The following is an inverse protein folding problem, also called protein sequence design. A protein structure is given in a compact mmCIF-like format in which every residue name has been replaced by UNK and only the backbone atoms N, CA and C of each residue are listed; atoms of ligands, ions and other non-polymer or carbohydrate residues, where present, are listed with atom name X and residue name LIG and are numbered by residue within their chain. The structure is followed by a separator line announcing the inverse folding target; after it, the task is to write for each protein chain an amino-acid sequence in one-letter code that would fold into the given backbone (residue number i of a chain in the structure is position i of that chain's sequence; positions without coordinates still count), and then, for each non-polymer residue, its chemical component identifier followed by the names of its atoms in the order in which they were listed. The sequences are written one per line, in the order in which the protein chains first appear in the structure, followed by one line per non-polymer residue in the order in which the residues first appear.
data_IF_425943993150
#
_entry.id   IF_425943993150
#
_cell.length_a   1.000
_cell.length_b   1.000
_cell.length_c   1.000
_cell.angle_alpha   90.00
_cell.angle_beta   90.00
_cell.angle_gamma   90.00
#
_symmetry.space_group_name_H-M   'P 1'
#
loop_
_entity.id
_entity.type
_entity.pdbx_description
1 polymer ?
#
# COMPACT_ATOMS: atom_id res chain seq x y z
N UNK A 1 12.63 3.36 -32.37
CA UNK A 1 12.38 3.27 -31.00
C UNK A 1 12.50 1.57 -30.60
N UNK A 2 13.69 1.27 -29.78
CA UNK A 2 13.54 -0.22 -29.44
C UNK A 2 12.64 -0.71 -28.87
N UNK A 3 12.69 -2.01 -29.25
CA UNK A 3 11.82 -3.17 -28.05
C UNK A 3 12.36 -3.09 -26.73
N UNK A 4 13.15 -2.60 -25.99
CA UNK A 4 13.63 -2.24 -24.48
C UNK A 4 12.94 -1.31 -23.94
N UNK A 5 12.92 0.13 -24.80
CA UNK A 5 12.24 1.33 -24.47
C UNK A 5 10.54 0.97 -24.78
N UNK A 6 10.11 0.38 -25.58
CA UNK A 6 8.74 -0.16 -25.66
C UNK A 6 8.18 -0.95 -24.09
N UNK A 7 9.23 -2.10 -23.61
CA UNK A 7 8.75 -2.65 -22.75
C UNK A 7 8.66 -2.16 -21.20
N UNK A 8 10.08 -1.14 -21.37
CA UNK A 8 10.22 -0.02 -20.04
C UNK A 8 8.77 0.78 -20.40
N UNK A 9 8.44 1.27 -21.34
CA UNK A 9 7.20 2.29 -21.12
C UNK A 9 6.07 1.34 -20.83
N UNK A 10 5.38 0.43 -21.20
CA UNK A 10 4.72 -0.70 -21.53
C UNK A 10 4.59 -0.88 -19.06
N UNK A 11 5.94 -0.90 -18.85
CA UNK A 11 6.00 -1.74 -17.78
C UNK A 11 5.58 -0.40 -16.43
N UNK A 12 5.87 0.83 -16.88
CA UNK A 12 5.40 2.22 -16.27
C UNK A 12 3.83 1.99 -16.25
N UNK A 13 3.45 1.98 -17.74
CA UNK A 13 1.97 1.73 -17.87
C UNK A 13 0.97 1.26 -17.19
N UNK A 14 1.56 -0.12 -16.65
CA UNK A 14 1.17 -1.30 -16.03
C UNK A 14 1.11 -0.96 -14.64
N UNK A 15 2.26 -0.37 -13.88
CA UNK A 15 2.25 -0.38 -12.74
C UNK A 15 1.22 1.38 -12.18
N UNK A 16 0.67 2.18 -13.41
CA UNK A 16 0.32 3.49 -13.82
C UNK A 16 -1.29 2.44 -13.37
N UNK A 17 -1.99 1.54 -13.85
CA UNK A 17 -3.10 0.68 -13.62
C UNK A 17 -3.01 0.33 -12.18
N UNK A 18 -2.59 -0.36 -12.04
CA UNK A 18 -2.37 -0.87 -10.57
C UNK A 18 -2.11 0.46 -9.49
N UNK A 19 -1.37 1.04 -9.75
CA UNK A 19 -1.78 2.62 -8.55
C UNK A 19 -2.85 2.77 -8.73
N UNK A 20 -3.77 3.29 -9.54
CA UNK A 20 -5.24 3.70 -10.46
C UNK A 20 -6.03 2.78 -9.52
N UNK A 21 -5.89 1.66 -9.94
CA UNK A 21 -6.81 0.60 -9.07
C UNK A 21 -6.82 0.51 -7.83
N UNK A 22 -5.55 0.38 -6.92
CA UNK A 22 -5.47 1.16 -5.34
C UNK A 22 -6.08 2.17 -4.72
N UNK A 23 -5.84 2.64 -5.65
CA UNK A 23 -6.70 4.63 -5.23
C UNK A 23 -8.24 4.76 -5.11
N UNK A 24 -8.76 3.77 -6.26
CA UNK A 24 -10.13 3.57 -6.02
C UNK A 24 -10.82 2.81 -5.22
N UNK A 25 -9.85 1.48 -4.79
CA UNK A 25 -10.54 0.72 -3.52
C UNK A 25 -9.96 1.33 -2.35
N UNK A 26 -9.43 2.28 -2.11
CA UNK A 26 -8.83 2.71 -1.24
C UNK A 26 -9.65 3.92 -0.70
N UNK A 27 -10.49 4.90 -1.86
CA UNK A 27 -11.78 5.23 -1.69
C UNK A 27 -12.68 5.03 -0.67
N UNK A 28 -12.89 3.77 -1.23
CA UNK A 28 -13.98 2.85 -0.69
C UNK A 28 -13.94 2.45 0.97
N UNK A 29 -12.98 3.09 1.44
CA UNK A 29 -13.09 2.42 2.93
C UNK A 29 -13.79 3.56 3.79
N UNK A 30 -14.57 3.03 5.18
CA UNK A 30 -15.08 3.81 5.86
C UNK A 30 -16.79 3.77 5.00
N UNK A 31 -16.75 3.39 3.31
CA UNK A 31 -18.27 3.09 2.82
C UNK A 31 -18.89 1.86 3.15
N UNK A 32 -19.91 2.13 2.43
CA UNK A 32 -20.47 0.47 2.80
C UNK A 32 -20.10 -0.86 2.04
N UNK A 33 -19.07 -0.40 0.95
CA UNK A 33 -18.31 -1.12 0.21
C UNK A 33 -16.94 -1.45 0.69
N UNK A 34 -16.45 -0.76 2.23
CA UNK A 34 -15.67 -1.68 2.79
C UNK A 34 -15.64 -2.72 2.85
N UNK A 35 -15.35 -3.64 2.58
CA UNK A 35 -15.19 -5.43 2.80
C UNK A 35 -13.95 -5.94 2.50
N UNK A 36 -13.14 -7.39 3.38
CA UNK A 36 -12.52 -7.56 3.61
C UNK A 36 -12.26 -8.46 1.76
N UNK A 37 -13.21 -8.61 1.08
CA UNK A 37 -12.24 -8.69 -0.42
C UNK A 37 -11.88 -7.54 -0.55
N UNK A 38 -12.04 -6.29 -0.66
CA UNK A 38 -11.43 -5.27 -1.25
C UNK A 38 -10.00 -4.80 -0.38
N UNK A 39 -9.68 -5.27 1.11
CA UNK A 39 -8.61 -5.44 2.06
C UNK A 39 -7.60 -5.90 0.86
N UNK A 40 -7.87 -7.50 0.70
CA UNK A 40 -7.23 -8.62 0.35
C UNK A 40 -6.97 -8.54 -0.83
N UNK A 41 -7.78 -7.98 -2.05
CA UNK A 41 -7.22 -7.28 -3.40
C UNK A 41 -6.50 -5.95 -3.03
N UNK A 42 -6.40 -4.63 -2.24
CA UNK A 42 -5.77 -4.01 -2.05
C UNK A 42 -4.17 -4.32 -1.57
N UNK A 43 -3.53 -5.21 -0.81
CA UNK A 43 -2.51 -6.24 -0.49
C UNK A 43 -2.43 -6.85 -1.59
N UNK A 44 -3.04 -7.33 -2.35
CA UNK A 44 -2.39 -8.38 -3.98
C UNK A 44 -1.89 -7.29 -4.71
N UNK A 45 -2.58 -5.97 -4.93
CA UNK A 45 -2.83 -4.98 -5.68
C UNK A 45 -1.01 -4.00 -5.19
N UNK A 46 -0.64 -4.10 -4.12
CA UNK A 46 0.86 -3.61 -3.83
C UNK A 46 1.58 -4.39 -4.04
N UNK A 47 1.25 -6.10 -3.96
CA UNK A 47 2.46 -6.59 -4.30
C UNK A 47 2.97 -6.64 -5.69
N UNK A 48 1.86 -6.86 -6.55
CA UNK A 48 2.14 -6.96 -7.75
C UNK A 48 2.88 -5.48 -7.91
N UNK A 49 2.31 -4.14 -7.47
CA UNK A 49 3.18 -3.10 -7.72
C UNK A 49 4.17 -3.61 -7.57
N UNK A 50 5.00 -3.74 -6.48
CA UNK A 50 6.17 -4.17 -5.76
C UNK A 50 7.03 -4.41 -6.62
N UNK A 51 6.20 -5.43 -7.92
CA UNK A 51 7.38 -6.58 -8.27
C UNK A 51 7.11 -5.88 -9.40
N UNK A 52 6.21 -5.43 -10.31
CA UNK A 52 6.18 -4.40 -10.95
C UNK A 52 7.51 -3.23 -10.80
N UNK A 53 7.82 -2.53 -9.84
CA UNK A 53 8.81 -1.52 -9.56
C UNK A 53 9.93 -2.51 -9.30
N UNK A 54 9.62 -3.74 -9.09
CA UNK A 54 11.43 -4.35 -8.96
C UNK A 54 11.77 -4.46 -11.01
N UNK A 55 10.52 -5.17 -11.40
CA UNK A 55 11.41 -5.92 -12.40
C UNK A 55 11.51 -4.49 -13.41
N UNK A 56 10.79 -3.08 -13.20
CA UNK A 56 10.84 -2.08 -14.17
C UNK A 56 12.19 -1.24 -13.66
N UNK A 57 12.67 -0.85 -12.40
CA UNK A 57 14.22 -0.73 -12.45
C UNK A 57 15.09 -1.46 -12.83
N UNK A 58 15.05 -2.95 -12.95
CA UNK A 58 16.24 -3.63 -13.69
C UNK A 58 15.95 -3.73 -15.04
N UNK A 59 14.78 -3.21 -15.71
CA UNK A 59 14.51 -3.07 -17.01
C UNK A 59 15.21 -1.99 -17.80
N UNK A 60 14.96 -0.85 -16.84
CA UNK A 60 15.11 0.16 -16.99
C UNK A 60 17.06 0.86 -16.83
N UNK A 61 16.91 0.06 -15.89
CA UNK A 61 18.94 -0.04 -15.50
C UNK A 61 19.95 -0.83 -16.89
N UNK A 62 19.56 -1.50 -17.66
CA UNK A 62 19.77 -2.10 -18.51
C UNK A 62 19.34 -1.31 -19.51
N UNK A 63 18.65 -0.70 -19.67
CA UNK A 63 18.12 0.30 -21.08
C UNK A 63 19.19 1.60 -20.72
N UNK A 64 19.08 1.93 -19.61
CA UNK A 64 19.85 2.86 -19.43
C UNK A 64 21.44 2.91 -19.89
N UNK A 65 21.94 1.58 -19.25
CA UNK A 65 23.65 1.77 -19.54
C UNK A 65 24.12 0.81 -21.38
N UNK A 66 22.84 0.57 -21.60
CA UNK A 66 23.24 0.25 -22.89
C UNK A 66 22.52 1.26 -24.14
N UNK A 67 21.62 2.15 -23.99
CA UNK A 67 21.48 2.99 -24.21
C UNK A 67 22.23 4.01 -25.00
N UNK A 68 22.50 4.07 -26.56
CA UNK A 68 22.70 4.93 -27.30
C UNK A 68 22.09 6.00 -28.41
N UNK A 69 22.48 6.80 -28.83
CA UNK A 69 21.73 7.83 -29.98
C UNK A 69 20.23 8.20 -29.27
N UNK A 70 19.23 7.79 -29.80
CA UNK A 70 17.89 7.88 -29.54
C UNK A 70 17.45 7.18 -28.58
N UNK A 71 17.64 6.02 -28.07
CA UNK A 71 17.37 5.09 -26.90
C UNK A 71 17.87 5.98 -25.95
N UNK A 72 19.25 7.02 -25.47
CA UNK A 72 19.26 7.49 -24.95
C UNK A 72 19.15 8.97 -23.71
N UNK A 73 18.55 9.61 -25.05
CA UNK A 73 17.13 10.53 -24.54
C UNK A 73 15.71 9.60 -24.39
N UNK A 74 15.29 8.58 -24.77
CA UNK A 74 14.21 7.88 -24.45
C UNK A 74 14.21 7.54 -22.95
N UNK A 75 15.50 6.84 -23.08
CA UNK A 75 15.76 6.38 -21.74
C UNK A 75 15.95 7.22 -20.49
N UNK A 76 16.42 7.91 -20.88
CA UNK A 76 16.23 9.45 -19.19
C UNK A 76 14.88 9.84 -19.39
N UNK A 77 14.53 9.91 -20.67
CA UNK A 77 12.41 10.63 -20.17
C UNK A 77 12.10 9.40 -19.51
N UNK A 78 12.11 7.92 -19.47
CA UNK A 78 11.73 6.66 -19.22
C UNK A 78 12.16 6.96 -17.76
N UNK A 79 12.92 7.49 -17.34
CA UNK A 79 13.77 7.51 -15.82
C UNK A 79 13.09 8.53 -14.79
N UNK A 80 12.97 9.70 -15.73
CA UNK A 80 11.77 10.34 -15.17
C UNK A 80 10.36 10.28 -15.13
N UNK A 81 9.89 9.74 -16.14
CA UNK A 81 8.51 9.56 -15.69
C UNK A 81 8.31 8.15 -15.16
N UNK A 82 9.06 7.13 -14.94
CA UNK A 82 9.02 5.71 -13.85
C UNK A 82 9.27 6.65 -12.54
N UNK A 83 10.03 7.30 -12.48
CA UNK A 83 10.35 7.97 -10.90
C UNK A 83 9.31 9.18 -10.79
N UNK A 84 8.37 9.41 -11.44
CA UNK A 84 6.92 10.27 -10.78
C UNK A 84 5.85 9.19 -11.06
N UNK A 85 6.04 8.45 -11.47
CA UNK A 85 5.28 7.16 -10.99
C UNK A 85 5.40 6.32 -9.87
N UNK A 86 6.71 5.75 -9.09
CA UNK A 86 7.07 5.81 -8.00
C UNK A 86 6.12 6.71 -6.92
N UNK A 87 6.21 7.78 -7.60
CA UNK A 87 5.95 8.63 -5.96
C UNK A 87 4.69 8.57 -5.78
N UNK A 88 3.97 8.50 -7.08
CA UNK A 88 2.38 8.23 -6.98
C UNK A 88 2.10 7.31 -6.34
N UNK A 89 3.07 5.81 -6.80
CA UNK A 89 2.08 4.74 -5.74
C UNK A 89 2.94 4.86 -4.72
N UNK A 90 4.05 5.36 -4.11
CA UNK A 90 4.36 5.47 -2.62
C UNK A 90 2.79 6.04 -2.26
N UNK A 91 2.82 6.88 -2.90
CA UNK A 91 1.43 7.98 -1.80
C UNK A 91 0.58 7.57 -1.77
N UNK A 92 0.16 6.61 -2.64
CA UNK A 92 -1.17 6.09 -2.45
C UNK A 92 -1.61 4.41 -1.33
N UNK A 93 -0.33 4.09 -1.17
CA UNK A 93 0.05 2.70 -0.69
C UNK A 93 0.33 3.82 1.03
N UNK A 94 0.88 4.78 0.90
CA UNK A 94 1.03 5.74 2.53
C UNK A 94 -0.31 5.63 2.64
N UNK A 95 -1.30 6.42 2.22
CA UNK A 95 -2.58 6.63 2.26
C UNK A 95 -3.33 5.81 2.78
N UNK A 96 -3.16 4.43 1.75
CA UNK A 96 -3.59 3.13 2.24
C UNK A 96 -3.33 2.74 4.17
N UNK A 97 -2.24 2.97 4.31
CA UNK A 97 -1.60 2.64 5.83
C UNK A 97 -2.35 3.58 6.75
N UNK A 98 -2.07 4.96 6.54
CA UNK A 98 -2.64 6.27 7.18
C UNK A 98 -4.37 6.09 7.30
N UNK A 99 -5.13 5.33 6.66
CA UNK A 99 -6.45 5.23 6.44
C UNK A 99 -6.66 3.90 7.16
N UNK A 100 -6.31 2.62 7.18
CA UNK A 100 -6.42 1.58 8.03
C UNK A 100 -5.93 1.81 9.70
N UNK A 101 -4.88 2.81 9.76
CA UNK A 101 -4.86 3.16 10.86
C UNK A 101 -5.50 4.10 11.69
N UNK A 102 -6.23 4.86 11.30
CA UNK A 102 -7.30 5.53 11.53
C UNK A 102 -8.54 5.00 12.01
N UNK A 103 -8.89 3.52 11.44
CA UNK A 103 -9.53 2.76 11.22
C UNK A 103 -9.72 2.05 12.65
N UNK A 104 -8.23 1.63 12.51
CA UNK A 104 -8.14 0.90 13.55
C UNK A 104 -7.98 1.61 14.73
N UNK A 105 -7.15 3.06 14.89
CA UNK A 105 -7.93 3.54 16.13
C UNK A 105 -8.81 4.04 16.97
N UNK A 106 -9.86 4.41 15.63
CA UNK A 106 -11.55 4.37 15.90
C UNK A 106 -11.93 3.06 16.82
N UNK A 107 -11.77 1.95 16.22
CA UNK A 107 -12.08 0.46 16.59
C UNK A 107 -11.64 0.44 17.94
N UNK A 108 -10.78 0.75 18.31
CA UNK A 108 -10.07 0.44 20.05
C UNK A 108 -10.34 1.69 20.69
N UNK A 109 -10.43 2.68 20.31
CA UNK A 109 -11.37 3.83 21.02
C UNK A 109 -13.11 3.36 21.56
N UNK A 110 -13.78 2.96 20.50
CA UNK A 110 -14.80 2.36 20.73
C UNK A 110 -14.64 0.97 21.74
N UNK A 111 -13.76 0.43 21.08
CA UNK A 111 -14.22 -0.70 21.82
C UNK A 111 -13.53 -0.39 24.03
N UNK A 112 -12.17 0.17 23.95
CA UNK A 112 -12.31 0.90 25.77
C UNK A 112 -13.36 1.94 26.29
N UNK A 113 -14.32 2.42 25.29
CA UNK A 113 -15.03 3.04 26.00
C UNK A 113 -16.67 1.97 26.48
N UNK A 114 -16.57 0.67 25.77
CA UNK A 114 -17.36 -0.23 26.21
C UNK A 114 -16.56 -0.95 27.64
N UNK A 115 -15.15 -1.38 27.59
CA UNK A 115 -14.71 -1.75 28.20
C UNK A 115 -14.75 -1.10 29.73
N UNK A 116 -14.75 0.16 29.97
CA UNK A 116 -14.72 1.22 30.54
C UNK A 116 -16.05 1.23 31.60
N UNK A 117 -17.01 0.79 30.85
CA UNK A 117 -18.44 0.70 31.78
C UNK A 117 -18.86 -0.67 31.91
N UNK A 118 -17.88 -1.44 32.32
CA UNK A 118 -17.95 -3.37 32.87
C UNK A 118 -16.63 -3.18 33.41
N UNK A 119 -16.99 -3.86 34.90
CA UNK A 119 -15.84 -3.80 35.92
C UNK A 119 -15.02 -5.10 35.50
N UNK A 120 -13.62 -5.15 35.33
CA UNK A 120 -12.65 -5.55 34.39
C UNK A 120 -11.63 -6.01 35.65
N UNK A 121 -12.00 -6.56 37.01
CA UNK A 121 -11.27 -6.88 38.20
C UNK A 121 -11.13 -8.29 37.79
N UNK A 122 -11.54 -9.20 36.78
CA UNK A 122 -11.59 -10.38 36.61
C UNK A 122 -11.38 -11.00 35.01
N UNK A 123 -10.40 -10.70 34.58
CA UNK A 123 -10.05 -10.64 33.37
C UNK A 123 -9.05 -11.55 32.93
N UNK A 124 -9.87 -12.94 32.45
CA UNK A 124 -9.03 -13.81 32.00
C UNK A 124 -9.28 -14.15 30.07
N UNK A 125 -7.93 -14.13 30.05
CA UNK A 125 -7.97 -14.49 28.10
C UNK A 125 -8.61 -15.63 27.50
N UNK A 126 -8.23 -17.17 27.76
CA UNK A 126 -8.91 -17.94 27.84
C UNK A 126 -10.49 -17.52 27.35
N UNK A 127 -11.12 -16.76 27.68
CA UNK A 127 -12.57 -16.91 28.21
C UNK A 127 -12.74 -16.47 26.81
N UNK A 128 -11.97 -15.58 26.19
CA UNK A 128 -12.20 -15.23 24.95
C UNK A 128 -12.50 -16.14 23.61
N UNK A 129 -11.96 -16.54 23.55
CA UNK A 129 -12.14 -17.88 22.84
C UNK A 129 -13.08 -19.17 23.13
N UNK A 130 -13.13 -19.19 24.45
CA UNK A 130 -14.47 -20.11 25.05
C UNK A 130 -15.94 -19.48 24.88
N UNK A 131 -16.30 -18.47 25.06
CA UNK A 131 -17.29 -17.70 24.94
C UNK A 131 -18.29 -17.58 23.76
N UNK A 132 -17.61 -18.01 22.84
CA UNK A 132 -18.07 -17.90 21.43
C UNK A 132 -19.49 -18.51 21.14
N UNK A 133 -20.23 -19.53 22.68
CA UNK A 133 -21.99 -19.46 21.93
C UNK A 133 -22.40 -19.43 23.62
N UNK A 134 -22.11 -18.79 24.52
CA UNK A 134 -23.20 -18.27 25.52
C UNK A 134 -24.33 -17.29 25.33
N UNK A 135 -25.69 -18.86 25.58
CA UNK A 135 -26.82 -17.94 25.54
C UNK A 135 -27.24 -17.60 26.62
N UNK A 136 -27.61 -16.08 26.76
CA UNK A 136 -28.03 -15.54 27.85
C UNK A 136 -29.18 -15.03 27.38
N UNK A 137 -30.24 -15.70 28.48
CA UNK A 137 -31.94 -15.50 28.58
C UNK A 137 -31.96 -14.79 29.59
N UNK A 138 -32.40 -13.70 29.38
CA UNK A 138 -33.11 -12.33 30.53
C UNK A 138 -34.19 -13.40 31.00
N UNK A 139 -34.67 -13.01 32.72
CA UNK A 139 -35.93 -13.61 33.01
C UNK A 139 -37.30 -13.98 31.88
N UNK A 140 -37.40 -13.29 31.21
CA UNK A 140 -38.35 -12.66 30.05
C UNK A 140 -38.37 -13.19 28.75
N UNK A 141 -37.44 -14.02 28.45
CA UNK A 141 -37.26 -14.72 27.38
C UNK A 141 -36.87 -14.17 25.62
N UNK A 142 -37.45 -12.81 26.19
CA UNK A 142 -37.46 -12.29 24.78
C UNK A 142 -36.67 -10.97 24.25
N UNK A 143 -35.37 -11.00 24.74
CA UNK A 143 -34.17 -9.85 24.60
C UNK A 143 -32.78 -10.72 24.59
N UNK A 144 -32.45 -10.52 23.39
CA UNK A 144 -31.35 -11.43 23.10
C UNK A 144 -29.70 -10.54 23.21
N UNK A 145 -28.97 -10.63 23.92
CA UNK A 145 -27.54 -10.33 24.28
C UNK A 145 -26.77 -10.70 23.07
N UNK A 146 -27.49 -11.36 22.08
CA UNK A 146 -26.50 -12.50 21.20
C UNK A 146 -25.79 -11.18 19.90
N UNK A 147 -26.56 -9.57 19.86
CA UNK A 147 -26.43 -8.87 18.74
C UNK A 147 -25.44 -8.14 19.18
N UNK A 148 -24.86 -7.66 20.76
CA UNK A 148 -23.47 -7.30 21.15
C UNK A 148 -22.48 -7.92 21.21
N UNK A 149 -22.58 -9.62 21.29
CA UNK A 149 -21.41 -10.55 21.55
C UNK A 149 -21.25 -10.38 19.99
N UNK A 150 -22.05 -10.52 19.02
CA UNK A 150 -21.30 -10.80 17.59
C UNK A 150 -20.77 -9.42 17.07
N UNK A 151 -21.28 -8.33 17.35
CA UNK A 151 -20.76 -7.07 17.01
C UNK A 151 -19.33 -7.04 17.87
N UNK A 152 -19.30 -7.08 18.74
CA UNK A 152 -17.76 -7.56 19.51
C UNK A 152 -16.43 -8.23 18.80
N UNK A 153 -17.01 -9.42 18.26
CA UNK A 153 -16.24 -10.76 17.68
C UNK A 153 -15.76 -10.11 16.08
N UNK A 154 -17.11 -9.87 15.46
CA UNK A 154 -16.94 -9.11 14.01
C UNK A 154 -15.77 -7.89 14.54
N UNK A 155 -15.72 -6.89 15.54
CA UNK A 155 -15.06 -5.81 15.65
C UNK A 155 -13.48 -5.89 15.95
N UNK A 156 -13.22 -7.49 16.72
CA UNK A 156 -12.33 -7.81 17.39
C UNK A 156 -11.48 -8.65 15.73
N UNK A 157 -12.08 -9.01 14.94
CA UNK A 157 -12.00 -9.99 14.03
C UNK A 157 -11.51 -8.60 12.60
N UNK A 158 -12.01 -7.82 12.73
CA UNK A 158 -11.58 -6.85 11.69
C UNK A 158 -10.08 -6.06 12.23
N UNK A 159 -10.42 -5.95 13.45
CA UNK A 159 -8.83 -4.99 13.71
C UNK A 159 -7.81 -5.90 13.43
N UNK A 160 -7.73 -7.27 13.27
CA UNK A 160 -6.47 -8.07 13.61
C UNK A 160 -6.09 -8.02 12.47
N UNK A 161 -7.38 -8.10 11.42
CA UNK A 161 -6.93 -8.37 9.81
C UNK A 161 -6.18 -6.78 9.37
N UNK A 162 -6.89 -5.34 9.76
CA UNK A 162 -6.91 -4.41 9.24
C UNK A 162 -5.12 -3.91 9.84
N UNK A 163 -4.83 -4.42 10.76
CA UNK A 163 -3.27 -4.70 11.60
C UNK A 163 -2.28 -4.98 10.92
N UNK A 164 -2.87 -6.36 10.68
CA UNK A 164 -1.91 -7.18 9.24
C UNK A 164 -2.00 -6.64 8.23
N UNK A 165 -2.74 -6.16 7.75
CA UNK A 165 -2.73 -4.94 6.18
C UNK A 165 -1.82 -4.09 6.60
N UNK A 166 -1.81 -3.35 7.88
CA UNK A 166 -0.69 -2.03 7.91
C UNK A 166 0.50 -2.87 7.40
N UNK A 167 0.68 -3.55 8.51
CA UNK A 167 2.25 -4.56 8.14
C UNK A 167 2.56 -5.24 7.04
N UNK A 168 1.71 -5.33 6.42
CA UNK A 168 2.05 -5.85 4.94
C UNK A 168 2.29 -4.84 3.78
N UNK A 169 1.46 -4.17 3.95
CA UNK A 169 2.12 -3.23 3.03
C UNK A 169 2.64 -1.51 3.43
N UNK A 170 3.57 -1.87 4.74
CA UNK A 170 4.68 -0.98 5.15
C UNK A 170 5.88 -1.81 5.09
N UNK A 171 5.85 -2.72 5.24
CA UNK A 171 6.77 -3.85 4.72
C UNK A 171 7.53 -3.67 2.92
N UNK A 172 6.59 -4.06 2.43
CA UNK A 172 6.17 -3.26 0.84
C UNK A 172 6.58 -1.95 0.46
N UNK A 173 6.57 -0.65 1.55
CA UNK A 173 6.93 0.27 1.37
C UNK A 173 8.19 0.85 1.40
N UNK A 174 8.65 -0.15 2.64
CA UNK A 174 10.30 0.02 2.53
C UNK A 174 10.83 -0.49 1.60
N UNK A 175 10.70 -1.60 0.48
CA UNK A 175 11.45 -1.85 -0.58
C UNK A 175 11.44 -1.17 -1.32
N UNK A 176 10.10 -0.45 -1.84
CA UNK A 176 9.48 0.46 -2.76
C UNK A 176 10.76 1.49 -2.42
N UNK A 177 10.93 1.96 -1.26
CA UNK A 177 12.03 3.07 -0.78
C UNK A 177 13.35 2.99 -1.59
N UNK A 178 13.77 1.82 -1.15
CA UNK A 178 15.08 1.25 -2.05
C UNK A 178 14.92 1.27 -3.28
N UNK A 179 14.02 1.00 -3.78
CA UNK A 179 14.00 0.72 -5.89
C UNK A 179 13.55 2.85 -5.79
N UNK A 180 13.30 3.41 -5.13
CA UNK A 180 13.11 4.91 -5.14
C UNK A 180 14.37 5.84 -5.47
N UNK A 181 15.32 5.10 -4.11
CA UNK A 181 16.66 5.67 -3.98
C UNK A 181 18.04 5.18 -5.63
N UNK A 182 17.46 4.12 -5.97
CA UNK A 182 18.11 3.62 -7.40
C UNK A 182 17.70 4.22 -8.27
N UNK A 183 16.33 4.57 -8.57
CA UNK A 183 15.99 5.94 -9.67
C UNK A 183 16.14 7.07 -9.60
N UNK A 184 16.25 7.65 -8.62
CA UNK A 184 17.04 8.69 -7.90
C UNK A 184 18.48 9.07 -8.81
N UNK A 185 18.95 8.07 -8.01
CA UNK A 185 20.38 8.51 -8.72
C UNK A 185 20.68 7.99 -9.97
N UNK A 186 19.49 7.27 -10.78
CA UNK A 186 19.93 6.93 -12.10
C UNK A 186 19.61 8.50 -12.84
N UNK A 187 18.41 9.07 -12.32
CA UNK A 187 18.13 10.40 -13.11
C UNK A 187 19.38 11.36 -12.73
N UNK A 188 19.77 11.39 -11.94
CA UNK A 188 21.13 12.42 -11.47
C UNK A 188 22.32 12.35 -11.96
N UNK A 189 22.40 10.81 -12.20
CA UNK A 189 24.05 10.66 -13.03
C UNK A 189 23.87 11.18 -14.77
N UNK A 190 22.13 10.94 -15.00
CA UNK A 190 21.92 11.60 -16.35
C UNK A 190 21.71 12.98 -16.21
N UNK A 191 21.78 13.48 -15.64
CA UNK A 191 21.88 15.53 -15.22
C UNK A 191 22.80 15.56 -15.17
N UNK A 192 23.99 14.81 -14.63
CA UNK A 192 25.09 15.42 -14.40
C UNK A 192 26.24 15.15 -15.54
N UNK A 193 25.95 14.07 -16.56
CA UNK A 193 26.22 13.95 -18.13
C UNK A 193 25.87 15.03 -19.10
N UNK A 194 24.77 16.04 -18.76
CA UNK A 194 24.18 16.33 -19.64
C UNK A 194 24.98 18.20 -18.98
N UNK A 195 25.50 18.05 -18.17
CA UNK A 195 25.67 19.27 -17.48
C UNK A 195 27.30 19.66 -17.65
N UNK A 196 27.75 18.72 -18.34
CA UNK A 196 28.84 18.69 -18.86
C UNK A 196 28.99 18.60 -19.90
N UNK A 197 27.91 18.37 -20.90
CA UNK A 197 28.35 18.43 -22.69
C UNK A 197 27.94 20.43 -22.43
N UNK A 198 26.85 20.64 -21.45
CA UNK A 198 26.26 22.25 -21.87
C UNK A 198 27.89 23.23 -22.14
N UNK A 199 28.32 22.78 -20.46
CA UNK A 199 29.95 23.26 -20.19
C UNK A 199 30.70 23.66 -21.48
N UNK A 200 30.90 22.26 -21.76
CA UNK A 200 32.11 21.91 -23.19
C UNK A 200 31.91 23.33 -24.57
N UNK A 201 30.43 23.22 -24.35
CA UNK A 201 29.96 24.57 -25.56
C UNK A 201 30.07 25.64 -25.54
N UNK A 202 30.00 26.10 -23.96
CA UNK A 202 30.48 27.35 -24.04
C UNK A 202 32.40 27.68 -23.71
N UNK A 203 33.23 26.89 -24.21
CA UNK A 203 34.27 27.24 -23.84
C UNK A 203 35.26 27.65 -24.92
N UNK A 204 34.53 28.26 -26.41
CA UNK A 204 34.91 29.30 -27.40
C UNK A 204 35.68 30.54 -27.24
#
# INVERSE_FOLDING_TARGET
MSAAVSEVSAAIGDLGNVTNTIKEKVALFGSNLDTRANHEQITELTKQGRDLVQATTAKLQTLVNSASGADKSASRKLSKDFKAQLTVFEQVCAKTVASESTAVQAIRSTSVRRNTERDLTNYNEDLIYTQASVQVYDEDGTHSHYLQATTYLNDIVDLVRREEDIIKINHKLGEIKAAFQEVDGLVQDQQDIVGMYDRLIYVE
#
